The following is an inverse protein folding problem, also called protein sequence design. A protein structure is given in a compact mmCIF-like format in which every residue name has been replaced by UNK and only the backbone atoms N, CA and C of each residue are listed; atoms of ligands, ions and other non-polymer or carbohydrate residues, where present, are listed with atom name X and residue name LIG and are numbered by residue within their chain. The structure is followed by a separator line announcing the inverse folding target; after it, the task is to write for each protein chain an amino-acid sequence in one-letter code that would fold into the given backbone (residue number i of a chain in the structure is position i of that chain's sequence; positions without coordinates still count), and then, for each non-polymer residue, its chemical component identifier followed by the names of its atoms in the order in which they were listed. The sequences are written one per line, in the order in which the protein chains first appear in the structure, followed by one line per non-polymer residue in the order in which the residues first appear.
data_IF_606594622480
#
_entry.id   IF_606594622480
#
_cell.length_a   1.000
_cell.length_b   1.000
_cell.length_c   1.000
_cell.angle_alpha   90.00
_cell.angle_beta   90.00
_cell.angle_gamma   90.00
#
_symmetry.space_group_name_H-M   'P 1'
#
loop_
_entity.id
_entity.type
_entity.pdbx_description
1 polymer ?
#
# COMPACT_ATOMS: atom_id res chain seq x y z
N UNK A 1 -16.17 -22.21 9.53
CA UNK A 1 -14.75 -21.10 9.14
C UNK A 1 -15.23 -19.81 9.79
N UNK A 2 -14.49 -18.62 10.44
CA UNK A 2 -15.03 -17.59 10.98
C UNK A 2 -14.59 -16.50 9.91
N UNK A 3 -15.86 -15.60 9.92
CA UNK A 3 -16.32 -14.01 8.82
C UNK A 3 -14.87 -13.80 8.53
N UNK A 4 -14.02 -13.51 9.19
CA UNK A 4 -12.28 -12.78 9.58
C UNK A 4 -11.57 -13.38 8.98
N UNK A 5 -11.51 -14.25 7.93
CA UNK A 5 -10.38 -15.28 7.27
C UNK A 5 -9.61 -14.79 5.90
N UNK A 6 -9.64 -14.11 5.45
CA UNK A 6 -9.03 -13.81 3.73
C UNK A 6 -8.45 -15.32 3.71
N UNK A 7 -8.58 -15.88 2.69
CA UNK A 7 -8.23 -16.94 1.74
C UNK A 7 -6.91 -16.70 1.38
N UNK A 8 -5.57 -17.01 1.36
CA UNK A 8 -4.40 -17.06 1.51
C UNK A 8 -4.75 -17.15 -0.35
N UNK A 9 -3.48 -16.36 -1.31
CA UNK A 9 -3.29 -16.12 -2.51
C UNK A 9 -3.57 -17.51 -3.38
N UNK A 10 -2.57 -18.60 -2.80
CA UNK A 10 -2.98 -19.89 -3.59
C UNK A 10 -4.34 -20.70 -3.41
N UNK A 11 -4.81 -20.18 -1.82
CA UNK A 11 -6.46 -20.75 -2.48
C UNK A 11 -7.36 -19.66 -3.48
N UNK A 12 -6.97 -18.31 -3.20
CA UNK A 12 -7.95 -17.71 -4.41
C UNK A 12 -7.25 -18.35 -6.04
N UNK A 13 -6.60 -18.68 -6.42
CA UNK A 13 -6.66 -19.64 -7.20
C UNK A 13 -7.33 -21.01 -7.54
N UNK A 14 -7.51 -21.51 -6.51
CA UNK A 14 -8.29 -22.53 -6.68
C UNK A 14 -9.68 -22.19 -6.86
N UNK A 15 -10.07 -21.31 -6.00
CA UNK A 15 -11.92 -20.22 -6.46
C UNK A 15 -11.86 -19.92 -8.11
N UNK A 16 -11.17 -19.83 -8.04
CA UNK A 16 -11.07 -19.19 -9.86
C UNK A 16 -11.61 -20.26 -10.97
N UNK A 17 -10.81 -21.57 -10.51
CA UNK A 17 -11.12 -22.76 -11.25
C UNK A 17 -12.24 -23.21 -10.93
N UNK A 18 -13.14 -22.85 -9.81
CA UNK A 18 -14.46 -23.11 -9.53
C UNK A 18 -15.51 -22.37 -10.12
N UNK A 19 -15.13 -21.37 -10.52
CA UNK A 19 -16.31 -20.10 -10.86
C UNK A 19 -16.07 -19.55 -12.89
N UNK A 20 -15.49 -20.97 -13.39
CA UNK A 20 -15.39 -21.03 -14.86
C UNK A 20 -16.86 -21.40 -15.67
N UNK A 21 -17.52 -21.36 -14.85
CA UNK A 21 -19.06 -21.55 -16.48
C UNK A 21 -19.23 -20.28 -16.52
N UNK A 22 -20.18 -20.28 -18.27
CA UNK A 22 -19.94 -19.14 -18.56
C UNK A 22 -18.93 -18.49 -20.18
N UNK A 23 -19.29 -18.82 -20.99
CA UNK A 23 -18.92 -18.76 -21.92
C UNK A 23 -18.55 -16.94 -22.43
N UNK A 24 -17.72 -16.44 -22.20
CA UNK A 24 -17.89 -14.41 -23.06
C UNK A 24 -16.74 -14.00 -23.56
N UNK A 25 -16.67 -14.22 -24.95
CA UNK A 25 -15.51 -13.59 -25.52
C UNK A 25 -15.72 -12.03 -25.37
N UNK A 26 -14.85 -11.25 -25.28
CA UNK A 26 -14.12 -10.60 -25.99
C UNK A 26 -12.99 -9.74 -25.48
N UNK A 27 -11.60 -9.73 -25.08
CA UNK A 27 -10.83 -8.73 -24.03
C UNK A 27 -10.76 -8.79 -22.66
N UNK A 28 -10.53 -9.75 -22.00
CA UNK A 28 -10.29 -9.68 -20.71
C UNK A 28 -8.98 -9.01 -20.25
N UNK A 29 -9.29 -7.60 -20.12
CA UNK A 29 -8.06 -7.54 -19.21
C UNK A 29 -6.94 -7.45 -18.76
N UNK A 30 -5.74 -7.55 -18.79
CA UNK A 30 -4.72 -8.32 -18.55
C UNK A 30 -5.08 -7.46 -16.66
N UNK A 31 -4.42 -8.51 -16.21
CA UNK A 31 -4.76 -8.43 -14.47
C UNK A 31 -3.90 -7.19 -14.30
N UNK A 32 -2.81 -6.81 -14.57
CA UNK A 32 -2.33 -5.07 -14.44
C UNK A 32 -3.80 -3.86 -15.16
N UNK A 33 -4.17 -4.63 -15.88
CA UNK A 33 -5.00 -3.36 -16.88
C UNK A 33 -6.16 -3.08 -15.61
N UNK A 34 -6.53 -4.16 -15.55
CA UNK A 34 -8.12 -4.57 -14.07
C UNK A 34 -7.51 -3.86 -13.15
N UNK A 35 -6.37 -4.00 -12.67
CA UNK A 35 -5.98 -3.55 -11.34
C UNK A 35 -5.84 -1.95 -11.58
N UNK A 36 -4.73 -1.39 -12.78
CA UNK A 36 -4.58 0.24 -13.12
C UNK A 36 -6.47 1.03 -13.03
N UNK A 37 -7.95 0.28 -13.80
CA UNK A 37 -8.88 0.82 -13.81
C UNK A 37 -9.40 0.94 -12.44
N UNK A 38 -9.24 0.09 -11.18
CA UNK A 38 -9.65 -0.16 -10.28
C UNK A 38 -9.11 0.63 -9.51
N UNK A 39 -7.72 1.45 -9.67
CA UNK A 39 -6.91 2.22 -9.22
C UNK A 39 -7.55 3.82 -9.32
N UNK A 40 -7.51 4.03 -10.80
CA UNK A 40 -8.06 5.27 -11.42
C UNK A 40 -9.38 5.66 -10.97
N UNK A 41 -10.44 4.10 -10.84
CA UNK A 41 -12.01 4.75 -10.05
C UNK A 41 -11.80 5.56 -8.66
N UNK A 42 -11.08 4.14 -8.11
CA UNK A 42 -11.17 4.31 -6.72
C UNK A 42 -10.34 6.08 -6.07
N UNK A 43 -8.96 6.28 -7.38
CA UNK A 43 -8.17 7.81 -7.22
C UNK A 43 -9.51 8.56 -7.39
N UNK A 44 -10.55 8.72 -8.23
CA UNK A 44 -11.34 9.33 -9.72
C UNK A 44 -12.18 9.54 -7.98
N UNK A 45 -12.99 8.79 -7.82
CA UNK A 45 -14.47 8.82 -6.75
C UNK A 45 -13.55 9.38 -5.17
N UNK A 46 -12.42 9.59 -5.16
CA UNK A 46 -11.88 10.20 -3.77
C UNK A 46 -12.00 8.99 -2.92
N UNK A 47 -12.15 7.76 -3.21
CA UNK A 47 -12.58 6.28 -2.26
C UNK A 47 -11.30 6.25 -1.00
N UNK A 48 -12.13 5.93 0.11
CA UNK A 48 -11.33 6.39 1.18
C UNK A 48 -12.33 5.02 1.93
N UNK A 49 -11.22 4.16 2.57
CA UNK A 49 -11.46 2.95 2.72
C UNK A 49 -10.55 3.04 4.27
N UNK A 50 -11.63 2.68 5.34
CA UNK A 50 -11.13 2.58 6.52
C UNK A 50 -10.38 0.96 6.70
N UNK A 51 -9.54 0.59 7.35
CA UNK A 51 -8.71 -0.43 7.53
C UNK A 51 -8.51 -0.75 9.20
N UNK A 52 -9.22 -1.86 9.64
CA UNK A 52 -8.52 -2.13 11.16
C UNK A 52 -8.05 -3.17 10.97
N UNK A 53 -6.57 -3.81 11.79
CA UNK A 53 -5.78 -4.59 12.22
C UNK A 53 -6.12 -5.04 13.95
N UNK A 54 -7.21 -6.26 13.59
CA UNK A 54 -7.76 -6.80 14.72
C UNK A 54 -6.17 -7.09 15.54
N UNK A 55 -5.03 -7.83 14.56
CA UNK A 55 -3.84 -8.14 15.25
C UNK A 55 -2.80 -7.09 16.09
N UNK A 56 -3.06 -6.18 16.00
CA UNK A 56 -2.20 -4.88 16.37
C UNK A 56 -2.87 -4.11 17.29
N UNK A 57 -4.38 -3.98 17.31
CA UNK A 57 -5.25 -2.80 17.74
C UNK A 57 -5.11 -1.75 17.31
N UNK A 58 -5.01 -1.57 15.65
CA UNK A 58 -4.83 -0.28 15.18
C UNK A 58 -5.75 -0.35 14.10
N UNK A 59 -6.42 1.02 13.63
CA UNK A 59 -6.81 1.33 12.35
C UNK A 59 -6.67 2.50 12.10
N UNK A 60 -6.60 2.44 10.71
CA UNK A 60 -6.05 3.69 9.83
C UNK A 60 -6.89 3.79 8.47
N UNK A 61 -7.16 4.87 7.72
CA UNK A 61 -7.87 5.61 7.02
C UNK A 61 -6.71 4.97 5.46
N UNK A 62 -7.61 4.67 3.83
CA UNK A 62 -6.60 4.38 3.32
C UNK A 62 -7.00 5.03 2.16
N UNK A 63 -6.23 5.94 0.73
CA UNK A 63 -6.91 6.27 -0.22
C UNK A 63 -5.56 5.79 -1.12
N UNK A 64 -6.06 6.12 -2.71
CA UNK A 64 -5.03 6.25 -3.21
C UNK A 64 -5.57 7.80 -3.92
N UNK A 65 -3.76 8.24 -4.21
CA UNK A 65 -3.88 9.26 -5.05
C UNK A 65 -2.94 9.27 -6.17
N UNK A 66 -3.20 10.10 -7.59
CA UNK A 66 -2.39 9.84 -8.65
C UNK A 66 -0.96 10.45 -7.73
N UNK A 67 0.10 10.33 -9.18
CA UNK A 67 1.37 10.83 -8.15
C UNK A 67 1.72 12.49 -8.32
N UNK A 68 0.55 12.86 -9.05
CA UNK A 68 1.37 14.20 -10.25
C UNK A 68 2.23 14.41 -10.56
N UNK A 69 2.27 15.91 -11.53
CA UNK A 69 3.38 16.38 -12.34
C UNK A 69 4.95 16.68 -11.83
N UNK A 70 4.07 16.88 -10.27
CA UNK A 70 5.72 17.42 -9.29
C UNK A 70 6.54 16.55 -9.24
N UNK A 71 5.60 15.14 -8.69
CA UNK A 71 6.72 14.03 -8.34
C UNK A 71 6.94 13.74 -9.35
N UNK A 72 6.46 13.64 -10.52
CA UNK A 72 7.03 12.58 -11.58
C UNK A 72 8.39 13.70 -12.38
N UNK A 73 8.38 14.94 -12.39
CA UNK A 73 9.37 15.40 -12.83
C UNK A 73 10.42 16.38 -12.45
N UNK A 74 9.76 16.57 -10.98
CA UNK A 74 11.53 17.20 -10.38
C UNK A 74 11.21 16.16 -9.11
N UNK A 75 10.65 15.04 -8.39
CA UNK A 75 11.85 13.61 -8.04
C UNK A 75 12.15 12.84 -8.69
N UNK A 76 11.36 12.82 -9.84
CA UNK A 76 11.82 12.03 -10.68
C UNK A 76 11.44 10.62 -10.82
N UNK A 77 10.00 10.36 -10.36
CA UNK A 77 9.08 9.48 -9.65
C UNK A 77 8.30 8.80 -10.84
N UNK A 78 8.84 7.06 -10.85
CA UNK A 78 8.61 6.59 -12.41
C UNK A 78 6.80 6.09 -11.91
N UNK A 79 6.07 6.06 -11.10
CA UNK A 79 5.16 5.58 -10.55
C UNK A 79 4.22 6.19 -11.12
N UNK A 80 2.95 5.81 -11.27
CA UNK A 80 1.82 6.72 -11.66
C UNK A 80 0.79 6.42 -10.45
N UNK A 81 0.50 5.71 -9.42
CA UNK A 81 0.18 5.80 -8.22
C UNK A 81 0.15 5.60 -7.15
N UNK A 82 -0.12 6.62 -5.80
CA UNK A 82 0.39 6.27 -4.43
C UNK A 82 -0.62 6.10 -3.76
N UNK A 83 -0.25 4.87 -2.58
CA UNK A 83 -1.22 4.60 -1.36
C UNK A 83 -0.79 5.59 -0.11
N UNK A 84 -1.91 6.69 0.40
CA UNK A 84 -2.11 6.93 1.53
C UNK A 84 -2.40 6.64 2.46
N UNK A 85 -1.83 6.67 3.41
CA UNK A 85 -2.51 5.73 4.92
C UNK A 85 -2.20 7.36 5.97
N UNK A 86 -3.76 7.18 6.71
CA UNK A 86 -3.66 8.81 7.39
C UNK A 86 -4.63 7.99 8.55
N UNK A 87 -4.74 9.11 9.36
CA UNK A 87 -5.45 8.72 11.04
C UNK A 87 -5.50 7.63 11.41
N UNK A 88 -4.07 7.40 11.81
CA UNK A 88 -3.79 6.12 12.96
C UNK A 88 -4.32 6.19 14.13
N UNK A 89 -5.25 5.13 14.74
CA UNK A 89 -5.77 5.02 15.86
C UNK A 89 -5.43 3.74 16.45
N UNK A 90 -5.13 4.09 17.86
CA UNK A 90 -5.19 2.20 18.92
C UNK A 90 -6.83 2.14 19.07
N UNK A 91 -6.95 0.80 18.74
CA UNK A 91 -8.40 0.46 19.40
C UNK A 91 -8.03 -0.77 19.56
N UNK A 92 -7.53 -1.03 20.84
CA UNK A 92 -7.00 -2.07 21.62
C UNK A 92 -8.27 -3.16 22.12
N UNK A 93 -8.35 -3.73 22.41
CA UNK A 93 -9.44 -5.38 22.45
C UNK A 93 -9.32 -5.22 24.09
N UNK A 94 -10.61 -4.86 24.73
CA UNK A 94 -11.26 -5.11 25.97
C UNK A 94 -10.74 -6.00 27.03
N UNK A 95 -10.05 -7.18 26.62
CA UNK A 95 -9.66 -8.10 26.98
C UNK A 95 -7.94 -7.79 27.39
N UNK A 96 -7.55 -7.55 28.74
CA UNK A 96 -6.42 -7.36 29.06
C UNK A 96 -5.24 -8.09 28.27
N UNK A 97 -5.23 -9.21 28.57
CA UNK A 97 -4.41 -10.25 27.75
C UNK A 97 -3.97 -10.23 26.36
N UNK A 98 -5.29 -9.43 25.80
CA UNK A 98 -5.21 -9.76 24.20
C UNK A 98 -4.76 -7.99 23.73
N UNK A 99 -4.86 -7.38 24.66
CA UNK A 99 -4.53 -5.84 24.20
C UNK A 99 -2.72 -5.34 24.75
N UNK A 100 -2.60 -6.26 26.01
CA UNK A 100 -1.07 -6.56 26.18
C UNK A 100 -0.24 -7.31 24.75
N UNK A 101 -0.95 -8.64 23.82
CA UNK A 101 -0.14 -9.52 23.01
C UNK A 101 -0.65 -8.28 21.78
N UNK A 102 -1.66 -7.44 21.78
CA UNK A 102 -1.89 -6.32 20.32
C UNK A 102 -0.92 -5.04 20.78
N UNK A 103 -0.16 -4.98 21.75
CA UNK A 103 0.50 -3.46 22.28
C UNK A 103 2.05 -4.17 21.52
N UNK A 104 2.51 -5.56 22.40
CA UNK A 104 3.71 -6.04 22.02
C UNK A 104 3.95 -6.60 21.00
N UNK A 105 2.50 -6.69 19.52
CA UNK A 105 2.87 -7.14 18.14
C UNK A 105 3.15 -5.36 17.73
N UNK A 106 2.73 -4.69 18.22
CA UNK A 106 2.67 -3.44 17.52
C UNK A 106 4.22 -2.79 17.66
N UNK A 107 4.36 -3.03 19.05
CA UNK A 107 6.17 -2.31 19.47
C UNK A 107 6.89 -3.18 18.36
N UNK A 108 6.95 -4.64 18.37
CA UNK A 108 7.86 -5.28 17.43
C UNK A 108 8.00 -5.11 16.11
N UNK A 109 6.99 -4.33 15.72
CA UNK A 109 6.29 -3.98 14.25
C UNK A 109 7.60 -3.07 14.23
N UNK A 110 6.99 -1.51 15.05
CA UNK A 110 7.69 -0.36 15.45
C UNK A 110 8.91 -0.18 15.24
N UNK A 111 9.72 -1.31 16.31
CA UNK A 111 11.34 -1.78 16.76
C UNK A 111 12.13 -1.85 15.20
N UNK A 112 11.17 -3.00 14.40
CA UNK A 112 11.90 -2.90 13.07
C UNK A 112 12.34 -1.85 11.88
N UNK A 113 11.44 -0.36 12.46
CA UNK A 113 12.32 0.61 11.93
C UNK A 113 13.59 1.06 12.86
N UNK A 114 14.63 1.02 12.16
CA UNK A 114 16.03 1.18 12.57
C UNK A 114 15.32 2.30 13.22
N UNK A 115 15.77 3.03 14.26
CA UNK A 115 16.09 4.29 15.04
C UNK A 115 17.78 5.12 14.68
N UNK A 116 18.52 4.36 14.65
CA UNK A 116 19.74 3.94 14.42
C UNK A 116 20.86 4.11 13.29
N UNK A 117 21.13 4.84 12.38
CA UNK A 117 22.04 4.65 11.45
C UNK A 117 23.13 3.22 12.52
N UNK A 118 24.05 2.94 11.87
CA UNK A 118 25.29 2.05 11.71
C UNK A 118 26.50 3.52 12.28
N UNK A 119 26.55 4.39 12.16
CA UNK A 119 26.65 5.37 12.59
C UNK A 119 26.21 6.77 13.63
N UNK A 120 25.39 6.17 14.07
CA UNK A 120 25.12 6.90 15.92
C UNK A 120 24.41 7.73 15.58
N UNK A 121 24.03 8.09 14.24
CA UNK A 121 23.48 9.53 13.94
C UNK A 121 21.52 8.76 13.64
N UNK A 122 20.77 9.68 14.51
CA UNK A 122 19.42 9.63 14.53
C UNK A 122 19.17 9.86 13.15
N UNK A 123 17.86 9.05 12.21
CA UNK A 123 17.30 9.29 11.01
C UNK A 123 16.72 10.52 10.90
N UNK A 124 16.61 11.44 10.04
CA UNK A 124 15.48 12.56 9.88
C UNK A 124 14.31 11.33 9.36
N UNK A 125 12.78 12.16 10.07
CA UNK A 125 11.48 11.46 9.82
C UNK A 125 11.87 10.92 8.87
N UNK A 126 12.10 11.80 7.60
CA UNK A 126 11.62 11.56 5.80
C UNK A 126 12.62 10.10 5.97
N UNK A 127 13.74 9.64 6.04
CA UNK A 127 15.08 8.25 5.70
C UNK A 127 13.78 7.16 6.83
N UNK A 128 12.67 8.00 8.17
CA UNK A 128 12.75 6.72 8.51
C UNK A 128 11.53 6.22 7.86
N UNK A 129 10.60 6.99 7.19
CA UNK A 129 9.56 6.70 6.00
C UNK A 129 10.10 5.53 4.83
N UNK A 130 11.19 5.70 4.76
CA UNK A 130 11.66 4.98 3.37
C UNK A 130 12.12 3.46 3.51
N UNK A 131 12.76 3.16 4.97
CA UNK A 131 13.31 1.68 5.51
C UNK A 131 11.81 1.33 6.07
N UNK A 132 10.48 1.90 6.00
CA UNK A 132 9.26 1.31 6.33
C UNK A 132 8.84 0.11 5.52
N UNK A 133 9.36 -0.48 4.23
CA UNK A 133 8.74 -1.44 3.50
C UNK A 133 8.18 -2.60 4.14
N UNK A 134 7.59 -2.53 5.32
CA UNK A 134 7.17 -3.74 5.82
C UNK A 134 5.74 -3.04 6.59
N UNK A 135 5.02 -1.70 6.48
CA UNK A 135 4.33 -1.13 7.13
C UNK A 135 3.88 -1.23 8.61
N UNK A 136 3.95 0.17 8.62
CA UNK A 136 2.40 0.90 9.86
C UNK A 136 3.62 2.03 9.95
N UNK A 137 2.15 3.54 10.19
CA UNK A 137 2.69 4.69 10.55
C UNK A 137 2.97 4.37 12.21
N UNK A 138 4.33 5.05 11.99
CA UNK A 138 4.39 4.93 13.53
C UNK A 138 4.32 5.94 14.59
N UNK A 139 3.47 6.98 14.39
CA UNK A 139 3.20 8.17 15.11
C UNK A 139 1.98 8.64 14.58
N UNK A 140 0.73 8.98 15.13
CA UNK A 140 -0.78 9.58 15.12
C UNK A 140 -1.27 10.37 14.29
N UNK A 141 0.50 11.70 14.20
CA UNK A 141 -0.06 12.93 13.35
C UNK A 141 0.66 12.13 11.91
N UNK A 142 1.72 10.75 11.46
CA UNK A 142 1.79 10.75 10.24
C UNK A 142 1.05 10.26 9.48
N UNK A 143 1.36 11.09 7.83
CA UNK A 143 0.78 10.97 7.20
C UNK A 143 1.72 9.95 5.95
N UNK A 144 1.32 8.85 5.71
CA UNK A 144 2.27 8.00 4.86
C UNK A 144 1.95 7.48 4.00
N UNK A 145 3.15 7.39 3.32
CA UNK A 145 2.52 6.94 1.30
C UNK A 145 3.49 6.26 1.01
N UNK A 146 2.88 5.55 -0.16
CA UNK A 146 3.80 4.31 -0.36
C UNK A 146 3.59 4.52 -2.01
N UNK A 147 4.36 4.04 -2.84
CA UNK A 147 4.45 3.99 -4.11
C UNK A 147 3.59 2.56 -4.50
N UNK A 148 3.03 2.70 -6.05
CA UNK A 148 2.67 1.65 -6.55
C UNK A 148 3.74 1.29 -7.06
N UNK A 149 3.81 0.17 -6.91
CA UNK A 149 5.07 -0.40 -7.64
C UNK A 149 5.16 -1.06 -8.66
N UNK A 150 3.79 -1.72 -8.90
CA UNK A 150 3.37 -2.57 -10.24
C UNK A 150 3.08 -1.56 -11.35
N UNK A 151 2.66 -0.06 -11.19
CA UNK A 151 2.26 0.49 -12.42
C UNK A 151 2.75 1.76 -12.23
N UNK A 152 4.00 1.44 -13.52
CA UNK A 152 4.66 2.94 -14.02
C UNK A 152 4.63 3.34 -14.88
N UNK A 153 4.74 4.75 -14.66
CA UNK A 153 5.06 5.77 -16.64
C UNK A 153 5.93 4.52 -17.17
N UNK A 154 6.05 4.46 -18.78
CA UNK A 154 7.25 4.48 -19.55
C UNK A 154 7.61 5.60 -20.00
N UNK A 155 9.13 4.84 -19.85
CA UNK A 155 9.82 6.16 -20.60
C UNK A 155 9.87 6.31 -22.32
N UNK A 156 9.07 7.37 -22.67
CA UNK A 156 9.22 7.36 -24.05
C UNK A 156 10.71 7.08 -24.45
N UNK A 157 11.35 6.35 -24.99
CA UNK A 157 12.49 6.51 -25.96
C UNK A 157 12.39 7.72 -27.51
N UNK A 158 13.08 8.64 -27.03
CA UNK A 158 13.19 9.77 -27.76
C UNK A 158 13.71 9.46 -29.10
N UNK A 159 13.00 9.17 -30.21
CA UNK A 159 13.25 9.37 -31.22
C UNK A 159 14.31 10.09 -31.86
N UNK A 160 15.28 9.38 -32.14
CA UNK A 160 16.81 10.51 -32.68
C UNK A 160 16.12 10.69 -33.95
N UNK A 161 15.88 12.11 -34.66
CA UNK A 161 15.63 12.36 -36.01
C UNK A 161 17.10 13.00 -35.74
N UNK A 162 17.52 12.37 -36.93
CA UNK A 162 18.63 12.81 -37.94
C UNK A 162 18.08 13.75 -38.80
N UNK A 163 18.64 15.03 -38.52
CA UNK A 163 18.22 15.84 -39.45
C UNK A 163 19.29 15.93 -40.48
N UNK A 164 18.95 15.77 -41.65
CA UNK A 164 19.59 15.73 -43.33
C UNK A 164 19.89 16.99 -43.19
#
# INVERSE_FOLDING_TARGET
MSNNRRACINYHKNLELYTKTVDTPTHTPSPKAYHAELLFKSWNECKVKQIYSHRQGISYTVRYQANGHYNVLSMQSKYMYRKRFENLQFNRSNKVNTALKQRDRYWCKSRRIPFLRHDGRFLRLSDKYYRNQRGILSSFSDVYIKPIKNLRYIEQKKAICFKS
#
